data_IF_343330505883
#
_entry.id   IF_343330505883
#
_cell.length_a   1.000
_cell.length_b   1.000
_cell.length_c   1.000
_cell.angle_alpha   90.00
_cell.angle_beta   90.00
_cell.angle_gamma   90.00
#
_symmetry.space_group_name_H-M   'P 1'
#
loop_
_entity.id
_entity.type
_entity.pdbx_description
1 polymer ?
#
# COMPACT_ATOMS: atom_id res chain seq x y z
N UNK A 1 -79.31 -4.43 20.44
CA UNK A 1 -79.99 -4.23 19.26
C UNK A 1 -79.44 -5.14 18.00
N UNK A 2 -80.02 -5.54 17.52
CA UNK A 2 -80.36 -6.93 16.27
C UNK A 2 -80.14 -6.29 15.03
N UNK A 3 -79.29 -6.58 13.83
CA UNK A 3 -79.28 -6.82 12.56
C UNK A 3 -78.11 -7.94 12.41
N UNK A 4 -78.51 -8.92 12.00
CA UNK A 4 -78.78 -9.93 10.63
C UNK A 4 -78.20 -9.59 9.87
N UNK A 5 -77.56 -10.39 8.70
CA UNK A 5 -78.00 -11.44 8.28
C UNK A 5 -76.84 -12.06 7.19
N UNK A 6 -76.96 -12.87 6.35
CA UNK A 6 -76.75 -13.47 5.60
C UNK A 6 -74.89 -13.88 5.03
N UNK A 7 -74.85 -15.13 5.10
CA UNK A 7 -74.06 -15.99 4.05
C UNK A 7 -73.55 -15.73 2.72
N UNK A 8 -72.48 -15.53 2.22
CA UNK A 8 -71.96 -16.32 0.59
C UNK A 8 -70.71 -15.80 0.68
N UNK A 9 -69.63 -16.48 0.05
CA UNK A 9 -69.09 -18.05 -0.46
C UNK A 9 -67.78 -18.71 -0.86
N UNK A 10 -68.31 -19.45 -0.63
CA UNK A 10 -66.47 -20.08 -1.04
C UNK A 10 -66.45 -19.65 -2.64
N UNK A 11 -64.88 -19.26 -2.96
CA UNK A 11 -63.98 -19.37 -4.32
C UNK A 11 -62.39 -19.54 -4.09
N UNK A 12 -62.53 -20.58 -3.73
CA UNK A 12 -60.90 -21.28 -3.78
C UNK A 12 -60.00 -20.25 -5.28
N UNK A 13 -58.93 -19.67 -5.06
CA UNK A 13 -58.17 -19.25 -6.32
C UNK A 13 -56.49 -19.37 -5.64
N UNK A 14 -56.70 -20.65 -5.93
CA UNK A 14 -55.42 -20.84 -6.21
C UNK A 14 -54.15 -20.44 -6.62
N UNK A 15 -53.46 -19.26 -5.67
CA UNK A 15 -52.11 -18.34 -6.25
C UNK A 15 -51.54 -19.23 -6.53
N UNK A 16 -50.97 -19.65 -7.74
CA UNK A 16 -49.53 -19.96 -8.27
C UNK A 16 -48.51 -19.43 -7.18
N UNK A 17 -47.93 -19.70 -6.41
CA UNK A 17 -46.81 -18.85 -5.96
C UNK A 17 -45.47 -19.52 -6.95
N UNK A 18 -45.37 -18.88 -7.55
CA UNK A 18 -44.19 -18.99 -9.00
C UNK A 18 -42.76 -18.22 -7.72
N UNK A 19 -42.41 -19.35 -6.84
CA UNK A 19 -41.04 -19.22 -6.34
C UNK A 19 -40.02 -19.49 -7.48
N UNK A 20 -39.92 -17.61 -8.17
CA UNK A 20 -38.84 -17.48 -8.74
C UNK A 20 -37.68 -17.60 -7.84
N UNK A 21 -36.82 -18.77 -7.92
CA UNK A 21 -35.85 -19.17 -7.32
C UNK A 21 -34.81 -18.08 -8.29
N UNK A 22 -34.96 -16.70 -8.17
CA UNK A 22 -33.79 -16.15 -8.62
C UNK A 22 -32.47 -17.00 -7.81
N UNK A 23 -31.92 -17.37 -8.18
CA UNK A 23 -30.24 -17.96 -7.99
C UNK A 23 -29.68 -16.12 -7.71
N UNK A 24 -30.22 -15.31 -6.51
CA UNK A 24 -28.79 -14.63 -5.73
C UNK A 24 -28.18 -15.76 -5.39
N UNK A 25 -27.07 -15.85 -6.40
CA UNK A 25 -25.89 -16.20 -5.99
C UNK A 25 -25.10 -15.13 -4.93
N UNK A 26 -25.36 -15.27 -3.66
CA UNK A 26 -25.13 -14.63 -2.33
C UNK A 26 -23.36 -14.40 -2.80
N UNK A 27 -23.13 -13.30 -3.91
CA UNK A 27 -21.23 -13.08 -3.72
C UNK A 27 -21.11 -12.99 -2.51
N UNK A 28 -20.86 -13.97 -1.62
CA UNK A 28 -19.76 -13.69 -0.43
C UNK A 28 -18.53 -13.08 -1.16
N UNK A 29 -18.77 -11.51 -1.39
CA UNK A 29 -17.90 -11.32 -1.38
C UNK A 29 -16.45 -10.66 -0.93
N UNK A 30 -15.92 -11.79 -1.01
CA UNK A 30 -14.59 -11.93 -0.33
C UNK A 30 -13.41 -10.58 -0.90
N UNK A 31 -13.70 -10.62 -1.82
CA UNK A 31 -12.65 -9.95 -2.70
C UNK A 31 -12.85 -8.12 -2.42
N UNK A 32 -12.64 -7.08 -2.34
CA UNK A 32 -13.03 -6.07 -2.43
C UNK A 32 -13.70 -4.82 -3.81
N UNK A 33 -14.45 -4.05 -3.74
CA UNK A 33 -15.07 -3.63 -4.81
C UNK A 33 -13.99 -2.61 -5.13
N UNK A 34 -13.52 -1.79 -4.32
CA UNK A 34 -12.11 -1.28 -4.93
C UNK A 34 -10.88 -1.01 -4.10
N UNK A 35 -9.96 -1.08 -4.59
CA UNK A 35 -8.73 -1.00 -4.01
C UNK A 35 -7.95 0.30 -4.48
N UNK A 36 -7.14 1.32 -3.68
CA UNK A 36 -6.71 2.71 -3.98
C UNK A 36 -5.72 3.49 -2.66
N UNK A 37 -5.64 3.88 -3.15
CA UNK A 37 -5.16 5.42 -2.22
C UNK A 37 -5.96 6.32 -1.84
N UNK A 38 -5.44 6.88 -0.50
CA UNK A 38 -6.41 7.93 -0.04
C UNK A 38 -5.66 9.08 -0.13
N UNK A 39 -6.39 9.97 -1.36
CA UNK A 39 -5.72 11.29 -1.60
C UNK A 39 -6.41 12.52 -0.67
N UNK A 40 -7.65 12.28 0.06
CA UNK A 40 -8.26 13.67 0.74
C UNK A 40 -8.86 12.77 1.76
N UNK A 41 -8.87 13.68 3.20
CA UNK A 41 -10.24 13.11 4.25
C UNK A 41 -11.43 14.57 4.59
N UNK A 42 -12.54 13.98 4.23
CA UNK A 42 -13.28 15.13 5.03
C UNK A 42 -13.57 14.79 5.92
N UNK A 43 -13.51 15.19 7.20
CA UNK A 43 -14.09 14.72 8.88
C UNK A 43 -15.35 14.88 8.92
N UNK A 44 -15.78 14.07 9.53
CA UNK A 44 -17.09 14.09 10.04
C UNK A 44 -17.96 15.59 11.00
N UNK A 45 -18.72 16.09 10.24
CA UNK A 45 -19.21 17.27 10.85
C UNK A 45 -20.18 17.07 11.92
N UNK A 46 -19.93 16.55 13.06
CA UNK A 46 -20.87 16.19 14.02
C UNK A 46 -21.43 14.90 14.02
N UNK A 47 -23.24 14.57 13.81
CA UNK A 47 -23.74 13.20 13.02
C UNK A 47 -23.13 12.95 11.83
N UNK A 48 -22.83 13.77 11.15
CA UNK A 48 -22.68 13.44 9.24
C UNK A 48 -21.58 12.37 9.09
N UNK A 49 -22.28 11.63 8.53
CA UNK A 49 -20.98 10.70 7.56
C UNK A 49 -19.81 11.20 7.16
N UNK A 50 -18.49 10.89 7.26
CA UNK A 50 -17.18 11.53 6.93
C UNK A 50 -17.16 11.50 5.66
N UNK A 51 -16.07 11.51 4.69
CA UNK A 51 -15.59 11.08 3.40
C UNK A 51 -14.44 11.42 3.23
N UNK A 52 -13.93 10.10 2.35
CA UNK A 52 -11.95 9.83 1.93
C UNK A 52 -12.41 10.14 0.53
N UNK A 53 -11.11 10.90 -0.13
CA UNK A 53 -11.30 10.48 -1.79
C UNK A 53 -10.36 9.58 -1.61
N UNK A 54 -10.56 8.37 -2.55
CA UNK A 54 -9.64 7.60 -2.97
C UNK A 54 -9.43 7.44 -4.59
N UNK A 55 -7.85 7.41 -4.68
CA UNK A 55 -7.26 7.40 -6.40
C UNK A 55 -6.80 5.70 -6.75
N UNK A 56 -7.74 5.59 -7.49
CA UNK A 56 -7.46 4.13 -8.08
C UNK A 56 -7.49 3.78 -9.34
N UNK A 57 -6.25 4.67 -10.40
CA UNK A 57 -6.18 4.92 -11.30
C UNK A 57 -6.07 3.30 -12.21
N UNK A 58 -6.16 2.41 -11.96
CA UNK A 58 -6.52 0.84 -12.58
C UNK A 58 -7.84 0.09 -12.57
N UNK A 59 -8.64 1.36 -11.92
CA UNK A 59 -10.15 0.83 -11.93
C UNK A 59 -10.52 0.69 -13.45
N UNK A 60 -12.27 -0.31 -13.14
CA UNK A 60 -12.62 0.13 -14.66
C UNK A 60 -13.92 1.01 -15.05
N UNK A 61 -14.61 1.42 -13.72
CA UNK A 61 -15.16 2.53 -13.59
C UNK A 61 -15.31 4.09 -13.15
N UNK A 62 -14.01 4.33 -12.62
CA UNK A 62 -13.09 5.81 -12.48
C UNK A 62 -12.11 5.43 -11.79
N UNK A 63 -11.24 6.49 -12.44
CA UNK A 63 -9.73 6.75 -11.46
C UNK A 63 -10.03 6.94 -10.53
N UNK A 64 -11.24 7.43 -9.78
CA UNK A 64 -11.24 8.36 -8.22
C UNK A 64 -12.42 8.23 -8.17
N UNK A 65 -12.88 8.40 -6.57
CA UNK A 65 -13.92 7.81 -5.99
C UNK A 65 -14.02 8.65 -4.62
N UNK A 66 -15.17 9.49 -4.53
CA UNK A 66 -15.49 9.94 -3.23
C UNK A 66 -16.57 8.90 -2.65
N UNK A 67 -15.78 8.32 -1.16
CA UNK A 67 -16.19 7.63 -0.82
C UNK A 67 -17.16 8.05 0.80
N UNK A 68 -18.33 7.90 1.31
CA UNK A 68 -19.08 8.38 2.33
C UNK A 68 -18.88 7.03 3.08
N UNK A 69 -18.23 7.63 4.57
CA UNK A 69 -17.96 6.74 5.75
C UNK A 69 -19.24 7.43 6.55
N UNK A 70 -20.06 6.00 7.03
CA UNK A 70 -20.92 6.12 8.01
C UNK A 70 -20.70 5.57 9.34
N UNK A 71 -21.41 5.67 10.37
CA UNK A 71 -21.45 5.16 12.07
C UNK A 71 -21.33 3.27 11.35
N UNK A 72 -21.85 3.16 10.12
CA UNK A 72 -22.22 1.74 10.10
C UNK A 72 -20.80 0.81 9.08
N UNK A 73 -19.90 1.91 8.74
CA UNK A 73 -19.18 1.64 7.98
C UNK A 73 -18.21 1.03 8.97
N UNK A 74 -17.44 0.07 8.53
CA UNK A 74 -16.86 -1.42 9.25
C UNK A 74 -15.22 -0.91 9.00
N UNK A 75 -14.37 -0.46 10.35
CA UNK A 75 -13.31 -0.19 9.50
C UNK A 75 -12.36 -0.32 10.00
N UNK A 76 -11.32 -1.06 9.49
CA UNK A 76 -10.11 -2.40 10.34
C UNK A 76 -8.97 -1.86 9.29
N UNK A 77 -7.43 -2.06 10.05
CA UNK A 77 -6.35 -1.79 9.89
C UNK A 77 -5.85 -3.93 9.55
N UNK A 78 -5.28 -4.19 8.69
CA UNK A 78 -4.68 -4.85 8.79
C UNK A 78 -3.16 -4.89 8.72
N UNK A 79 -1.96 -5.24 9.52
CA UNK A 79 -0.65 -4.88 9.96
C UNK A 79 -0.11 -6.10 9.62
N UNK A 80 1.17 -6.04 9.18
CA UNK A 80 1.87 -7.74 8.85
C UNK A 80 1.13 -8.77 8.14
N UNK A 81 0.01 -8.56 7.68
CA UNK A 81 -1.14 -9.95 6.92
C UNK A 81 -1.49 -10.92 8.39
N UNK A 82 -1.25 -10.70 9.74
CA UNK A 82 -1.20 -11.29 10.09
C UNK A 82 -2.59 -11.18 11.27
N UNK A 83 -3.88 -9.93 11.24
CA UNK A 83 -5.04 -9.97 11.66
C UNK A 83 -5.55 -8.27 11.30
N UNK A 84 -6.92 -8.40 11.48
CA UNK A 84 -7.37 -7.43 11.01
C UNK A 84 -7.92 -7.11 12.69
N UNK A 85 -7.32 -5.63 12.70
CA UNK A 85 -7.71 -4.84 13.73
C UNK A 85 -8.88 -3.49 13.21
N UNK A 86 -9.60 -3.74 14.60
CA UNK A 86 -11.04 -2.47 14.27
C UNK A 86 -10.28 -1.11 14.88
N UNK A 87 -10.87 -0.70 13.89
CA UNK A 87 -10.27 1.61 14.14
C UNK A 87 -11.29 2.33 13.75
N UNK A 88 -10.94 3.40 13.90
CA UNK A 88 -12.18 4.29 13.46
C UNK A 88 -11.64 5.42 12.33
N UNK A 89 -12.69 6.10 11.95
CA UNK A 89 -12.52 7.28 11.07
C UNK A 89 -10.99 8.28 11.03
N UNK A 90 -10.56 8.71 12.69
CA UNK A 90 -9.30 8.99 12.85
C UNK A 90 -8.46 8.39 12.66
N UNK A 91 -8.29 7.20 11.91
CA UNK A 91 -6.76 6.65 11.55
C UNK A 91 -6.69 6.57 10.36
N UNK A 92 -7.90 7.28 9.53
CA UNK A 92 -7.46 7.29 8.15
C UNK A 92 -6.35 8.74 7.99
N UNK A 93 -5.44 8.36 7.16
CA UNK A 93 -4.04 9.30 6.91
C UNK A 93 -4.43 9.33 5.01
N UNK A 94 -3.86 10.50 4.84
CA UNK A 94 -4.05 10.77 3.58
C UNK A 94 -2.57 9.51 3.12
N UNK A 95 -2.50 9.00 1.84
CA UNK A 95 -1.05 7.94 1.09
C UNK A 95 -1.78 6.72 1.80
N UNK A 96 -2.92 6.22 2.61
CA UNK A 96 -2.94 5.15 2.90
C UNK A 96 -3.64 4.07 1.82
N UNK A 97 -3.06 2.90 1.59
CA UNK A 97 -3.88 1.70 0.93
C UNK A 97 -5.29 1.49 1.38
N UNK A 98 -6.27 1.27 0.53
CA UNK A 98 -7.75 1.12 1.57
C UNK A 98 -7.96 -0.10 0.45
N UNK A 99 -8.52 -1.27 0.83
CA UNK A 99 -9.59 -2.06 0.15
C UNK A 99 -10.97 -1.29 0.87
N UNK A 100 -12.13 -1.28 0.05
CA UNK A 100 -13.22 -1.18 -0.04
C UNK A 100 -14.47 -2.16 -0.56
N UNK A 101 -15.46 -2.00 0.42
CA UNK A 101 -16.25 -2.73 0.08
C UNK A 101 -17.72 -1.83 0.24
N UNK A 102 -18.61 -1.88 -0.92
CA UNK A 102 -19.48 -0.96 -1.12
C UNK A 102 -20.81 -1.39 -0.35
N UNK A 103 -21.82 -0.57 -0.01
CA UNK A 103 -23.04 -0.60 1.21
C UNK A 103 -23.85 -0.31 0.00
N UNK A 104 -23.53 0.21 -1.12
CA UNK A 104 -24.66 0.90 -2.30
C UNK A 104 -24.44 1.39 -3.53
N UNK A 105 -25.56 1.37 -4.47
CA UNK A 105 -24.97 1.56 -5.75
C UNK A 105 -23.45 2.69 -6.07
N UNK A 106 -22.87 2.34 -7.11
CA UNK A 106 -21.72 3.35 -7.35
C UNK A 106 -23.08 4.65 -8.44
N UNK A 107 -22.34 5.42 -7.79
CA UNK A 107 -22.99 6.93 -8.95
C UNK A 107 -21.82 7.34 -9.89
N UNK A 108 -22.38 7.23 -10.92
CA UNK A 108 -21.38 7.50 -12.38
C UNK A 108 -21.04 8.81 -12.20
N UNK A 109 -20.81 9.57 -11.54
CA UNK A 109 -20.13 11.18 -11.66
C UNK A 109 -18.71 11.23 -11.76
N UNK A 110 -18.35 11.96 -11.77
CA UNK A 110 -16.16 12.17 -11.40
C UNK A 110 -16.53 13.12 -10.62
N UNK A 111 -15.36 13.14 -9.18
CA UNK A 111 -15.54 11.79 -9.10
C UNK A 111 -16.33 10.76 -8.88
N UNK A 112 -16.36 9.61 -9.25
CA UNK A 112 -17.74 8.43 -8.57
C UNK A 112 -17.67 7.98 -6.80
N UNK A 113 -19.18 8.15 -7.11
CA UNK A 113 -19.44 8.62 -5.92
C UNK A 113 -20.67 7.00 -4.89
N UNK A 114 -20.00 6.62 -3.68
CA UNK A 114 -20.35 5.25 -3.21
C UNK A 114 -20.20 5.32 -1.61
N UNK A 115 -21.25 4.71 -0.94
CA UNK A 115 -21.03 4.44 0.30
C UNK A 115 -20.08 2.95 0.63
N UNK A 116 -19.49 3.31 2.22
CA UNK A 116 -18.97 2.04 2.25
C UNK A 116 -19.52 1.69 3.35
N UNK A 117 -19.47 -0.04 2.90
CA UNK A 117 -19.87 -1.37 3.96
C UNK A 117 -18.76 -1.52 4.68
N UNK A 118 -17.54 -1.64 4.48
CA UNK A 118 -16.55 -1.95 5.03
C UNK A 118 -15.40 -1.34 4.50
N UNK A 119 -14.05 -1.04 5.38
CA UNK A 119 -13.00 -0.50 4.90
C UNK A 119 -11.98 -1.12 5.37
N UNK A 120 -11.31 -1.94 4.78
CA UNK A 120 -10.04 -2.07 5.50
C UNK A 120 -8.70 -1.25 5.09
N UNK A 121 -8.16 -0.33 5.89
CA UNK A 121 -6.67 -0.07 5.85
C UNK A 121 -6.05 -1.38 5.99
N UNK A 122 -5.54 -1.17 4.40
CA UNK A 122 -3.97 -2.17 4.09
C UNK A 122 -3.24 -1.61 4.04
N UNK A 123 -1.70 -2.32 5.07
CA UNK A 123 -0.60 -1.63 4.50
C UNK A 123 -0.72 -2.69 3.24
N UNK A 124 -0.24 -1.44 2.13
CA UNK A 124 0.27 -2.19 1.02
C UNK A 124 1.39 -3.32 1.63
N UNK A 125 0.87 -4.17 0.94
CA UNK A 125 2.26 -5.22 1.38
C UNK A 125 3.25 -4.48 0.70
N UNK A 126 4.30 -3.91 2.24
CA UNK A 126 4.97 -2.74 1.55
C UNK A 126 5.87 -3.05 0.81
N UNK A 127 5.22 -2.18 -0.69
CA UNK A 127 6.47 -2.01 -1.91
C UNK A 127 6.01 -0.78 -2.31
N UNK A 128 6.35 0.19 -1.52
CA UNK A 128 8.16 -0.17 -1.62
C UNK A 128 9.20 0.71 -0.73
N UNK A 129 8.88 -0.29 0.54
CA UNK A 129 9.71 -0.13 2.09
C UNK A 129 9.52 -1.63 2.62
N UNK A 130 10.59 -2.47 1.85
CA UNK A 130 11.22 -3.55 2.82
C UNK A 130 10.06 -4.86 2.82
N UNK A 131 10.38 -6.17 2.27
CA UNK A 131 10.02 -6.98 2.80
C UNK A 131 9.20 -7.35 4.39
N UNK A 132 8.63 -8.08 4.79
CA UNK A 132 8.05 -8.64 5.76
C UNK A 132 8.88 -9.35 6.02
N UNK A 133 9.77 -9.32 6.98
CA UNK A 133 10.66 -10.13 7.95
C UNK A 133 9.93 -11.13 8.27
N UNK A 134 9.60 -12.35 8.02
CA UNK A 134 9.15 -13.41 8.72
C UNK A 134 10.02 -13.84 9.87
N UNK A 135 9.55 -13.95 11.45
CA UNK A 135 10.29 -14.04 12.80
C UNK A 135 10.28 -12.72 13.50
N UNK A 136 9.63 -11.76 13.16
CA UNK A 136 10.02 -10.47 14.03
C UNK A 136 11.35 -10.12 14.65
N UNK A 137 12.28 -10.14 13.57
CA UNK A 137 13.82 -9.70 13.33
C UNK A 137 13.28 -8.22 13.49
N UNK A 138 14.31 -7.21 14.16
CA UNK A 138 14.70 -5.91 13.71
C UNK A 138 14.97 -5.46 12.36
N UNK A 139 14.70 -4.83 11.07
CA UNK A 139 15.31 -4.88 10.54
C UNK A 139 16.39 -3.46 10.65
N UNK A 140 16.94 -3.49 10.18
CA UNK A 140 17.80 -1.78 9.58
C UNK A 140 17.50 -1.46 8.55
N UNK A 141 17.69 0.38 8.88
CA UNK A 141 17.45 0.66 7.43
C UNK A 141 18.55 1.59 7.80
N UNK A 142 19.31 1.65 6.18
CA UNK A 142 20.49 3.39 6.13
C UNK A 142 19.43 3.62 4.97
N UNK A 143 19.25 5.03 5.83
CA UNK A 143 18.88 6.28 4.40
C UNK A 143 20.41 6.80 4.47
N UNK A 144 20.64 7.70 2.70
CA UNK A 144 21.40 8.92 2.42
C UNK A 144 20.65 9.55 1.81
N UNK A 145 20.54 10.73 2.29
CA UNK A 145 19.75 11.54 1.94
C UNK A 145 20.80 12.43 -0.04
N UNK A 146 20.29 13.09 -0.24
CA UNK A 146 20.78 13.64 -1.68
C UNK A 146 22.10 15.10 -1.00
N UNK A 147 21.76 15.50 0.38
CA UNK A 147 22.45 16.74 1.09
C UNK A 147 23.43 15.82 1.48
N UNK A 148 23.26 15.07 2.49
CA UNK A 148 24.19 14.06 2.52
C UNK A 148 25.43 13.61 1.74
N UNK A 149 25.06 12.76 0.32
CA UNK A 149 25.85 12.81 -0.49
C UNK A 149 26.64 14.16 -1.31
N UNK A 150 25.80 15.12 -1.05
CA UNK A 150 26.07 16.69 -1.99
C UNK A 150 27.26 17.20 -0.72
N UNK A 151 27.50 16.67 0.38
CA UNK A 151 28.45 17.20 1.34
C UNK A 151 29.59 16.37 1.50
N UNK A 152 28.89 14.69 1.64
CA UNK A 152 29.80 13.45 1.75
C UNK A 152 29.76 12.69 0.26
N UNK A 153 30.10 13.07 -0.88
CA UNK A 153 29.78 12.08 -2.10
C UNK A 153 30.54 10.92 -1.87
N UNK A 154 31.44 10.26 -0.96
CA UNK A 154 31.85 8.63 -0.79
C UNK A 154 31.56 8.43 1.29
N UNK A 155 30.67 7.50 1.19
CA UNK A 155 30.15 7.50 2.74
C UNK A 155 30.40 5.81 2.85
N UNK A 156 31.23 5.38 3.90
CA UNK A 156 31.34 3.95 4.58
C UNK A 156 30.49 4.33 5.65
N UNK A 157 29.65 3.52 6.45
CA UNK A 157 28.76 2.73 7.66
C UNK A 157 29.12 1.28 7.87
N UNK A 158 29.41 1.22 9.12
CA UNK A 158 29.20 0.22 9.79
C UNK A 158 27.99 -0.33 10.20
N UNK A 159 27.71 -1.72 9.89
CA UNK A 159 26.42 -2.05 9.80
C UNK A 159 25.67 -3.89 10.62
N UNK A 160 25.42 -3.33 11.92
CA UNK A 160 25.03 -4.67 12.56
C UNK A 160 23.91 -5.19 12.01
N UNK A 161 23.85 -6.19 11.77
CA UNK A 161 22.05 -7.57 11.74
C UNK A 161 22.37 -8.26 12.48
N UNK A 162 21.61 -8.93 13.00
CA UNK A 162 21.38 -10.36 13.57
C UNK A 162 20.68 -11.56 12.82
N UNK A 163 21.38 -12.76 12.59
CA UNK A 163 20.48 -13.95 12.19
C UNK A 163 19.32 -14.33 12.75
N UNK A 164 18.86 -14.75 11.98
CA UNK A 164 18.30 -14.03 10.44
C UNK A 164 17.74 -12.85 11.11
N UNK A 165 18.10 -11.74 9.98
CA UNK A 165 17.82 -10.28 10.06
C UNK A 165 18.21 -9.64 8.60
N UNK A 166 17.31 -8.50 8.59
CA UNK A 166 17.30 -7.75 6.96
C UNK A 166 17.96 -6.28 7.38
N UNK A 167 18.50 -6.04 6.03
CA UNK A 167 19.15 -4.65 5.77
C UNK A 167 18.23 -4.37 4.48
N UNK A 168 17.61 -3.04 4.96
CA UNK A 168 17.16 -2.24 3.70
C UNK A 168 18.21 -0.83 3.68
N UNK A 169 18.59 -0.27 2.34
CA UNK A 169 19.31 0.96 1.91
C UNK A 169 18.63 1.61 1.01
N UNK A 170 18.39 2.71 1.53
CA UNK A 170 17.34 3.91 1.12
C UNK A 170 18.29 5.11 0.11
N UNK A 171 18.68 5.49 -0.94
CA UNK A 171 19.59 6.17 -1.33
C UNK A 171 19.36 7.04 -2.72
N UNK A 172 19.06 8.28 -1.80
CA UNK A 172 18.80 9.47 -3.33
C UNK A 172 19.31 9.27 -4.46
N UNK A 173 18.37 9.09 -6.03
CA UNK A 173 18.27 9.12 -6.71
C UNK A 173 18.03 10.32 -7.92
N UNK A 174 18.50 10.62 -8.86
CA UNK A 174 17.98 11.92 -9.40
C UNK A 174 18.33 11.46 -11.16
N UNK A 175 17.47 10.50 -11.71
CA UNK A 175 17.73 10.09 -13.14
C UNK A 175 17.29 11.33 -14.26
N UNK A 176 16.96 12.16 -13.51
CA UNK A 176 17.25 13.52 -14.38
C UNK A 176 18.24 13.86 -14.97
N UNK A 177 19.27 13.56 -14.40
CA UNK A 177 20.59 14.30 -14.54
C UNK A 177 21.07 13.14 -15.05
N UNK A 178 20.52 12.24 -15.81
CA UNK A 178 21.46 11.06 -16.92
C UNK A 178 22.14 10.35 -15.30
N UNK A 179 22.51 10.36 -14.21
CA UNK A 179 23.24 9.33 -13.07
C UNK A 179 22.27 8.09 -12.73
N UNK A 180 22.45 6.86 -12.56
CA UNK A 180 21.79 5.55 -12.24
C UNK A 180 22.60 5.23 -11.05
N UNK A 181 21.68 4.17 -10.19
CA UNK A 181 22.86 3.32 -9.56
C UNK A 181 23.12 2.05 -10.31
N UNK A 182 24.57 2.38 -10.32
CA UNK A 182 24.87 0.61 -10.52
C UNK A 182 24.42 -0.63 -9.93
N UNK A 183 24.62 -1.68 -10.34
CA UNK A 183 24.41 -3.35 -9.42
C UNK A 183 25.28 -3.17 -8.52
N UNK A 184 24.30 -3.70 -7.45
CA UNK A 184 25.31 -3.64 -6.04
C UNK A 184 26.15 -4.69 -5.97
N UNK A 185 27.62 -4.38 -5.71
CA UNK A 185 28.48 -5.28 -5.47
C UNK A 185 28.67 -5.55 -4.19
N UNK A 186 28.22 -6.86 -3.82
CA UNK A 186 27.89 -7.73 -2.48
C UNK A 186 29.11 -8.48 -2.68
N UNK A 187 30.22 -8.49 -1.27
CA UNK A 187 31.42 -9.24 -1.12
C UNK A 187 31.10 -11.12 -1.38
N UNK A 188 30.27 -11.26 -0.15
CA UNK A 188 29.18 -12.14 0.31
C UNK A 188 28.49 -12.41 -0.06
N UNK A 189 27.74 -13.16 -0.85
CA UNK A 189 26.16 -13.26 -1.46
C UNK A 189 25.64 -14.26 -0.73
N UNK A 190 26.55 -15.60 -0.24
CA UNK A 190 26.27 -16.69 0.73
C UNK A 190 25.92 -16.27 2.05
N UNK A 191 26.04 -14.81 2.64
CA UNK A 191 26.17 -14.50 3.77
C UNK A 191 24.66 -13.25 4.05
N UNK A 192 25.23 -12.75 2.96
CA UNK A 192 23.97 -11.35 2.71
C UNK A 192 23.36 -11.31 1.02
N UNK A 193 22.42 -11.53 1.00
CA UNK A 193 21.89 -11.50 -0.37
C UNK A 193 20.74 -10.09 -0.61
N UNK A 194 20.90 -9.90 -1.99
CA UNK A 194 19.93 -8.77 -2.56
C UNK A 194 18.45 -9.97 -2.46
N UNK A 195 17.63 -9.29 -1.71
CA UNK A 195 15.87 -9.63 -2.51
C UNK A 195 14.83 -8.64 -3.23
N UNK A 196 15.49 -7.50 -3.04
CA UNK A 196 14.77 -6.49 -3.84
C UNK A 196 15.60 -5.16 -4.03
N UNK A 197 15.22 -4.68 -5.25
CA UNK A 197 15.52 -3.05 -5.81
C UNK A 197 14.61 -2.45 -6.87
N UNK A 198 14.29 -1.31 -5.88
CA UNK A 198 13.06 -0.37 -6.63
C UNK A 198 13.90 1.21 -6.33
N UNK A 199 12.77 1.55 -7.42
CA UNK A 199 12.88 3.35 -7.84
C UNK A 199 11.89 4.06 -7.07
N UNK A 200 11.52 5.16 -6.37
CA UNK A 200 10.56 5.41 -5.92
C UNK A 200 10.72 7.21 -6.39
N UNK A 201 9.68 6.95 -6.86
CA UNK A 201 9.49 8.68 -7.42
C UNK A 201 9.59 9.63 -6.12
N UNK A 202 9.62 10.97 -6.48
CA UNK A 202 9.21 11.49 -5.22
C UNK A 202 7.56 12.19 -4.72
N UNK A 203 7.43 12.18 -3.66
CA UNK A 203 5.59 12.01 -3.12
C UNK A 203 5.26 13.07 -3.93
N UNK A 204 5.97 14.50 -3.72
CA UNK A 204 5.40 15.63 -4.22
C UNK A 204 5.17 15.48 -5.65
N UNK A 205 4.11 15.30 -6.50
CA UNK A 205 3.10 15.02 -7.80
C UNK A 205 3.35 16.37 -8.65
N UNK A 206 4.10 16.82 -9.24
CA UNK A 206 4.41 18.26 -10.09
C UNK A 206 5.73 18.66 -10.03
N UNK A 207 6.51 18.41 -8.90
CA UNK A 207 8.57 19.06 -9.56
C UNK A 207 8.97 18.29 -10.20
N UNK A 208 8.99 18.56 -11.76
CA UNK A 208 9.90 18.12 -12.74
C UNK A 208 10.92 18.14 -12.41
N UNK A 209 11.89 17.11 -12.42
CA UNK A 209 13.13 17.07 -11.68
C UNK A 209 13.32 16.95 -10.30
N UNK A 210 12.72 16.65 -9.98
CA UNK A 210 12.69 16.30 -8.10
C UNK A 210 13.70 14.85 -8.02
N UNK A 211 14.78 14.98 -6.86
CA UNK A 211 15.30 13.58 -6.48
C UNK A 211 14.11 12.19 -6.23
N UNK A 212 13.98 11.36 -6.43
CA UNK A 212 13.54 9.77 -5.95
C UNK A 212 14.80 9.21 -4.83
N UNK A 213 14.21 7.95 -4.78
CA UNK A 213 15.34 7.40 -4.08
C UNK A 213 15.29 5.91 -5.22
N UNK A 214 16.43 5.62 -4.87
CA UNK A 214 16.29 4.15 -5.18
C UNK A 214 16.55 3.19 -3.59
N UNK A 215 15.94 2.47 -3.74
CA UNK A 215 15.91 1.54 -2.44
C UNK A 215 16.16 -0.27 -2.96
N UNK A 216 17.02 -0.78 -1.59
CA UNK A 216 17.41 -1.99 -2.01
C UNK A 216 16.96 -2.83 -0.55
N UNK A 217 16.57 -4.17 -0.90
CA UNK A 217 16.43 -5.05 0.29
C UNK A 217 17.08 -5.93 0.28
N UNK A 218 17.55 -6.74 1.80
CA UNK A 218 18.27 -7.71 1.73
C UNK A 218 18.14 -8.53 2.83
N UNK A 219 18.81 -9.67 2.39
CA UNK A 219 18.24 -10.71 3.68
C UNK A 219 19.81 -11.38 3.93
N UNK A 220 20.11 -11.81 5.62
CA UNK A 220 21.18 -12.56 6.14
C UNK A 220 20.59 -13.95 5.83
N UNK A 221 21.89 -14.96 5.21
CA UNK A 221 21.62 -16.03 5.20
C UNK A 221 22.54 -17.09 6.04
N UNK A 222 23.74 -16.49 6.64
CA UNK A 222 24.53 -16.71 7.64
C UNK A 222 24.91 -15.57 8.47
N UNK A 223 25.96 -16.09 9.57
CA UNK A 223 26.91 -15.20 9.93
C UNK A 223 28.19 -15.04 9.45
N UNK A 224 28.70 -13.40 9.95
CA UNK A 224 30.17 -13.29 9.52
C UNK A 224 30.04 -11.69 8.73
N UNK A 225 31.15 -11.25 8.12
CA UNK A 225 31.18 -10.50 7.77
C UNK A 225 31.20 -9.95 6.23
N UNK A 226 30.59 -8.79 5.28
CA UNK A 226 30.17 -9.06 4.07
C UNK A 226 30.43 -7.57 4.15
N UNK A 227 30.70 -7.06 2.69
CA UNK A 227 30.78 -5.15 2.23
C UNK A 227 29.99 -5.17 0.74
N UNK A 228 28.77 -4.31 1.32
CA UNK A 228 27.85 -3.87 -0.41
C UNK A 228 28.45 -2.38 -0.39
N UNK A 229 29.04 -2.63 -1.37
CA UNK A 229 29.29 -1.39 -2.56
C UNK A 229 28.22 -0.77 -3.42
N UNK A 230 28.01 0.41 -3.11
CA UNK A 230 27.07 1.25 -4.26
C UNK A 230 27.41 2.14 -4.77
N UNK A 231 27.24 2.75 -6.39
CA UNK A 231 27.94 3.65 -6.96
C UNK A 231 27.32 4.25 -8.01
N UNK A 232 27.09 5.35 -7.82
CA UNK A 232 26.38 6.41 -8.61
C UNK A 232 27.19 6.81 -9.86
N UNK A 233 26.41 6.61 -11.10
CA UNK A 233 27.16 6.94 -12.31
C UNK A 233 26.05 6.91 -13.64
N UNK A 234 27.25 7.76 -14.78
CA UNK A 234 26.20 7.88 -16.21
C UNK A 234 26.81 6.23 -16.46
N UNK A 235 25.87 6.29 -17.33
CA UNK A 235 25.67 4.27 -17.72
C UNK A 235 26.29 3.86 -19.06
N UNK A 236 26.28 5.31 -19.77
CA UNK A 236 27.33 5.33 -21.08
C UNK A 236 28.84 5.40 -21.17
N UNK A 237 29.37 4.98 -22.54
CA UNK A 237 30.75 4.88 -22.02
C UNK A 237 31.76 6.41 -22.18
N UNK A 238 32.71 6.19 -21.34
CA UNK A 238 33.05 7.86 -20.87
C UNK A 238 32.03 8.84 -20.64
N UNK A 239 31.01 8.12 -19.46
CA UNK A 239 30.29 8.85 -18.82
C UNK A 239 31.00 8.86 -17.32
N UNK A 240 30.29 9.72 -16.65
CA UNK A 240 31.24 9.72 -15.29
C UNK A 240 30.62 9.12 -13.89
N UNK A 241 31.91 8.32 -13.55
CA UNK A 241 31.56 6.91 -12.61
C UNK A 241 32.00 7.54 -11.26
N UNK A 242 30.71 7.05 -10.23
CA UNK A 242 31.26 6.66 -8.88
C UNK A 242 31.36 8.26 -8.46
N UNK A 243 30.60 8.68 -9.12
CA UNK A 243 30.14 10.27 -8.33
C UNK A 243 29.64 10.22 -6.49
N UNK A 244 28.93 9.67 -6.73
CA UNK A 244 28.59 9.11 -5.50
C UNK A 244 28.59 7.45 -5.25
N UNK A 245 29.29 7.07 -3.54
CA UNK A 245 29.54 6.08 -3.27
C UNK A 245 29.12 5.67 -1.88
N UNK A 246 28.12 4.67 -1.70
CA UNK A 246 27.97 4.09 -0.29
C UNK A 246 28.87 2.67 -0.29
N UNK A 247 29.70 2.85 1.08
CA UNK A 247 30.16 1.19 1.75
C UNK A 247 29.56 1.00 2.64
N UNK A 248 28.97 -0.23 2.71
CA UNK A 248 28.34 -0.88 3.99
C UNK A 248 29.41 -2.04 4.54
N UNK A 249 29.88 -1.94 5.60
CA UNK A 249 30.62 -2.83 5.91
C UNK A 249 29.75 -3.39 6.65
N UNK A 250 29.34 -4.62 6.66
CA UNK A 250 27.97 -5.37 7.44
C UNK A 250 28.81 -6.55 7.98
N UNK A 251 28.16 -6.49 9.51
CA UNK A 251 28.46 -7.72 10.26
C UNK A 251 27.50 -7.99 10.43
N UNK A 252 27.10 -10.18 10.19
CA UNK A 252 25.59 -10.62 10.88
C UNK A 252 26.25 -11.49 12.11
N UNK A 253 25.66 -10.79 13.39
CA UNK A 253 25.77 -11.98 14.34
C UNK A 253 24.89 -12.91 14.47
#
# INVERSE_FOLDING_TARGET
>A
MIKKLILLGVTIIMGIVLVLNGCSAQANETDPNLIGWIDGINQPQGEKSGQISVNSPDNNTSDKFMITVTDKTQIYTRINSEKDQKVGFNDFNAGQKVEVWFSGPVMESYPAQVSAGKILITEEPASQTMPPLNDGVKSILVEVTCDEFASTPHITKEIEITFPGSLVVSLCSNPSTGFEWEEVNIGDESLIYQTEHNYVSPEASGIVGAAGKDVWSFNSASSGQSTLTFKYSRPWDGGEKSEWTLTLNVEVK
#
